data_IF_551559092986
#
_entry.id   IF_551559092986
#
_cell.length_a   1.000
_cell.length_b   1.000
_cell.length_c   1.000
_cell.angle_alpha   90.00
_cell.angle_beta   90.00
_cell.angle_gamma   90.00
#
_symmetry.space_group_name_H-M   'P 1'
#
loop_
_entity.id
_entity.type
_entity.pdbx_description
1 polymer ?
#
# COMPACT_ATOMS: atom_id res chain seq x y z
N UNK A 1 -6.16 8.14 23.01
CA UNK A 1 -7.55 7.85 22.43
C UNK A 1 -8.16 6.46 22.73
N UNK A 2 -9.43 6.59 23.04
CA UNK A 2 -10.25 5.15 23.45
C UNK A 2 -9.64 3.92 22.30
N UNK A 3 -9.38 2.98 22.34
CA UNK A 3 -9.23 1.91 20.90
C UNK A 3 -10.52 1.97 20.31
N UNK A 4 -11.72 1.94 20.67
CA UNK A 4 -12.68 1.87 20.28
C UNK A 4 -13.07 3.27 18.86
N UNK A 5 -12.67 4.50 19.38
CA UNK A 5 -12.51 5.32 18.50
C UNK A 5 -11.11 5.36 17.55
N UNK A 6 -10.15 4.97 17.94
CA UNK A 6 -9.00 4.71 17.30
C UNK A 6 -9.51 3.67 15.72
N UNK A 7 -10.63 2.51 16.37
CA UNK A 7 -10.73 1.91 15.26
C UNK A 7 -11.70 2.57 14.11
N UNK A 8 -13.02 2.78 15.05
CA UNK A 8 -13.84 3.36 14.03
C UNK A 8 -13.19 4.77 13.08
N UNK A 9 -12.20 5.31 13.32
CA UNK A 9 -11.66 6.18 12.43
C UNK A 9 -10.52 4.95 11.60
N UNK A 10 -10.21 4.03 11.82
CA UNK A 10 -9.64 3.55 10.73
C UNK A 10 -10.12 2.84 10.06
N UNK A 11 -11.54 2.12 10.24
CA UNK A 11 -12.73 1.69 9.56
C UNK A 11 -12.86 2.61 8.23
N UNK A 12 -13.13 4.16 8.83
CA UNK A 12 -13.52 5.22 8.32
C UNK A 12 -12.49 5.62 7.14
N UNK A 13 -11.39 5.49 7.37
CA UNK A 13 -10.43 5.76 6.64
C UNK A 13 -10.45 4.39 5.23
N UNK A 14 -10.36 3.27 5.63
CA UNK A 14 -10.17 2.31 4.76
C UNK A 14 -11.73 2.11 3.96
N UNK A 15 -12.85 2.86 4.25
CA UNK A 15 -13.93 2.76 2.88
C UNK A 15 -13.55 3.81 2.09
N UNK A 16 -12.42 3.95 1.90
CA UNK A 16 -11.93 5.41 0.89
C UNK A 16 -11.86 4.02 0.19
N UNK A 17 -10.97 3.26 0.04
CA UNK A 17 -10.34 2.20 -0.64
C UNK A 17 -11.37 1.47 -1.70
N UNK A 18 -12.43 0.82 -1.04
CA UNK A 18 -13.63 0.56 -2.09
C UNK A 18 -14.05 1.31 -3.16
N UNK A 19 -14.74 2.22 -2.52
CA UNK A 19 -15.34 3.51 -3.22
C UNK A 19 -13.99 3.46 -5.11
N UNK A 20 -12.47 4.00 -4.03
CA UNK A 20 -12.02 4.69 -5.09
C UNK A 20 -11.90 3.31 -6.05
N UNK A 21 -11.47 2.30 -5.26
CA UNK A 21 -11.11 0.94 -6.26
C UNK A 21 -12.23 0.61 -7.17
N UNK A 22 -14.02 1.22 -6.79
CA UNK A 22 -14.63 0.85 -7.89
C UNK A 22 -14.55 1.31 -9.11
N UNK A 23 -14.37 3.05 -8.71
CA UNK A 23 -14.05 3.89 -9.28
C UNK A 23 -13.38 3.74 -10.58
N UNK A 24 -11.93 3.59 -9.89
CA UNK A 24 -10.77 2.60 -11.00
C UNK A 24 -11.20 1.38 -12.11
N UNK A 25 -11.62 0.42 -11.50
CA UNK A 25 -12.53 -0.58 -12.20
C UNK A 25 -13.06 0.07 -12.99
N UNK A 26 -14.16 0.48 -12.92
CA UNK A 26 -15.00 1.24 -14.11
C UNK A 26 -14.40 1.99 -14.89
N UNK A 27 -13.45 3.01 -14.50
CA UNK A 27 -12.61 3.56 -15.45
C UNK A 27 -11.46 2.98 -16.40
N UNK A 28 -11.26 1.82 -15.74
CA UNK A 28 -10.51 1.18 -16.43
C UNK A 28 -11.17 0.35 -18.05
N UNK A 29 -12.48 -0.03 -17.30
CA UNK A 29 -12.61 -1.04 -18.68
C UNK A 29 -13.16 -0.11 -20.12
N UNK A 30 -13.19 1.06 -19.72
CA UNK A 30 -13.24 2.56 -20.70
C UNK A 30 -12.07 2.46 -21.45
N UNK A 31 -10.81 2.35 -20.83
CA UNK A 31 -9.47 2.99 -21.19
C UNK A 31 -8.54 1.75 -20.92
N UNK A 32 -8.63 0.41 -21.55
CA UNK A 32 -7.71 -0.32 -22.13
C UNK A 32 -6.13 -0.34 -22.33
N UNK A 33 -5.98 1.19 -23.41
CA UNK A 33 -5.19 1.53 -23.80
C UNK A 33 -4.17 2.06 -22.78
N UNK A 34 -4.91 2.57 -22.08
CA UNK A 34 -4.41 3.23 -20.40
C UNK A 34 -4.01 2.69 -19.25
N UNK A 35 -4.65 1.87 -19.51
CA UNK A 35 -4.50 0.59 -18.23
C UNK A 35 -2.95 0.94 -17.91
N UNK A 36 -1.99 0.55 -18.55
CA UNK A 36 -0.39 -0.06 -18.19
C UNK A 36 0.08 1.60 -17.66
N UNK A 37 -0.23 2.64 -18.49
CA UNK A 37 -0.01 3.92 -17.55
C UNK A 37 -0.20 3.95 -16.28
N UNK A 38 -1.77 3.86 -16.45
CA UNK A 38 -2.43 4.72 -14.88
C UNK A 38 -1.90 3.30 -13.81
N UNK A 39 -1.35 2.02 -13.83
CA UNK A 39 -0.88 1.30 -13.23
C UNK A 39 0.49 1.33 -13.15
N UNK A 40 1.67 2.11 -14.01
CA UNK A 40 2.98 2.18 -13.67
C UNK A 40 2.42 3.68 -12.78
N UNK A 41 1.41 4.52 -13.63
CA UNK A 41 1.55 5.47 -12.34
C UNK A 41 1.22 5.25 -10.72
N UNK A 42 0.51 4.50 -10.58
CA UNK A 42 -0.25 4.29 -9.34
C UNK A 42 1.50 2.91 -8.85
N UNK A 43 2.03 2.29 -9.32
CA UNK A 43 3.19 1.66 -8.69
C UNK A 43 4.08 2.86 -8.42
N UNK A 44 4.87 3.80 -9.19
CA UNK A 44 5.38 4.95 -9.13
C UNK A 44 4.82 5.65 -7.78
N UNK A 45 4.09 6.27 -7.47
CA UNK A 45 3.04 6.78 -6.32
C UNK A 45 3.71 5.83 -4.92
N UNK A 46 3.46 4.32 -5.43
CA UNK A 46 3.56 3.58 -4.02
C UNK A 46 4.87 3.43 -3.73
N UNK A 47 5.82 3.55 -4.27
CA UNK A 47 7.29 3.58 -4.52
C UNK A 47 7.85 4.72 -3.67
N UNK A 48 7.34 5.89 -4.16
CA UNK A 48 7.26 6.94 -3.78
C UNK A 48 7.35 7.48 -2.18
N UNK A 49 5.99 7.03 -1.51
CA UNK A 49 5.45 6.73 -0.62
C UNK A 49 6.00 6.28 0.68
N UNK A 50 6.77 4.88 -0.23
CA UNK A 50 7.39 4.14 0.70
C UNK A 50 8.54 4.42 1.21
N UNK A 51 9.49 5.04 0.32
CA UNK A 51 10.84 5.65 0.22
C UNK A 51 10.79 6.84 0.62
N UNK A 52 9.82 7.65 0.78
CA UNK A 52 10.09 9.09 1.45
C UNK A 52 9.64 9.01 3.24
N UNK A 53 8.03 8.45 3.25
CA UNK A 53 7.41 8.34 4.46
C UNK A 53 8.14 6.97 5.44
N UNK A 54 7.46 5.92 4.87
CA UNK A 54 7.55 4.56 5.64
C UNK A 54 8.89 4.69 6.11
N UNK A 55 10.11 4.65 5.32
CA UNK A 55 11.40 3.84 5.49
C UNK A 55 12.05 5.01 6.60
N UNK A 56 11.66 6.39 6.08
CA UNK A 56 12.12 7.04 7.05
C UNK A 56 11.71 7.04 8.75
N UNK A 57 10.05 6.63 8.74
CA UNK A 57 9.46 6.69 10.21
C UNK A 57 9.93 5.33 11.25
N UNK A 58 10.13 4.49 10.07
CA UNK A 58 10.17 2.92 10.46
C UNK A 58 11.35 3.28 11.22
N UNK A 59 12.65 3.89 10.55
CA UNK A 59 13.89 4.13 11.12
C UNK A 59 14.04 4.68 12.41
N UNK A 60 13.13 6.30 12.43
CA UNK A 60 13.00 7.17 13.06
C UNK A 60 12.79 6.58 14.96
N UNK A 61 11.77 5.64 14.78
CA UNK A 61 10.87 4.77 15.88
C UNK A 61 12.01 3.98 16.43
N UNK A 62 13.29 4.53 16.65
CA UNK A 62 14.28 4.15 17.70
C UNK A 62 14.74 2.47 17.48
N UNK A 63 13.76 1.60 16.69
CA UNK A 63 14.33 0.40 16.33
C UNK A 63 14.49 -0.17 14.74
N UNK A 64 15.79 0.74 14.05
CA UNK A 64 15.79 0.97 12.44
C UNK A 64 16.31 -0.41 12.25
N UNK A 65 17.46 -1.17 13.04
CA UNK A 65 17.44 -2.65 12.79
C UNK A 65 16.37 -3.66 12.80
N UNK A 66 15.22 -3.23 13.46
CA UNK A 66 14.14 -4.62 13.44
C UNK A 66 13.30 -3.96 12.10
N UNK A 67 13.44 -2.66 12.02
CA UNK A 67 12.40 -2.20 10.80
C UNK A 67 12.58 -3.16 9.73
N UNK A 68 14.31 -2.52 9.20
CA UNK A 68 14.92 -3.42 8.42
C UNK A 68 14.93 -5.00 8.15
N UNK A 69 14.54 -5.77 9.13
CA UNK A 69 14.39 -6.93 9.40
C UNK A 69 13.13 -7.49 8.95
N UNK A 70 12.31 -6.59 9.47
CA UNK A 70 10.60 -7.04 9.27
C UNK A 70 10.45 -6.28 7.80
N UNK A 71 11.12 -5.09 6.84
CA UNK A 71 10.73 -4.95 5.78
C UNK A 71 11.64 -6.31 4.76
N UNK A 72 12.46 -6.58 4.84
CA UNK A 72 12.82 -7.73 4.50
C UNK A 72 12.10 -9.00 4.42
N UNK A 73 11.38 -9.51 5.67
CA UNK A 73 10.57 -10.36 5.76
C UNK A 73 9.18 -9.92 4.53
N UNK A 74 8.54 -9.10 5.03
CA UNK A 74 7.53 -8.48 3.91
C UNK A 74 7.74 -9.06 3.03
N UNK A 75 8.62 -8.16 2.34
CA UNK A 75 9.29 -8.26 0.95
C UNK A 75 9.19 -9.91 0.37
N UNK A 76 10.40 -10.72 1.31
CA UNK A 76 9.86 -12.09 0.63
C UNK A 76 8.71 -12.92 0.91
N UNK A 77 7.54 -12.67 1.73
CA UNK A 77 6.36 -12.75 2.05
C UNK A 77 5.51 -12.72 0.75
N UNK A 78 5.45 -11.22 -0.01
CA UNK A 78 5.04 -11.12 -0.88
C UNK A 78 5.41 -11.70 -2.27
N UNK A 79 6.83 -11.08 -2.34
CA UNK A 79 7.13 -12.04 -3.80
C UNK A 79 6.75 -14.05 -3.90
N UNK A 80 6.85 -14.58 -2.30
CA UNK A 80 6.40 -15.58 -1.88
C UNK A 80 4.74 -15.79 -2.41
N UNK A 81 3.96 -14.77 -2.27
CA UNK A 81 2.89 -14.74 -2.62
C UNK A 81 2.56 -14.78 -3.94
N UNK A 82 3.41 -13.67 -4.63
CA UNK A 82 2.82 -13.45 -6.36
C UNK A 82 3.39 -14.56 -6.97
N UNK A 83 4.46 -15.29 -6.67
CA UNK A 83 5.16 -16.46 -7.41
C UNK A 83 4.04 -17.55 -6.97
N UNK A 84 3.07 -17.70 -5.92
CA UNK A 84 2.53 -18.91 -5.15
C UNK A 84 1.17 -18.80 -5.70
N UNK A 85 0.65 -17.50 -6.33
CA UNK A 85 -0.74 -17.12 -6.45
C UNK A 85 -0.91 -16.42 -7.78
N UNK A 86 0.52 -16.09 -8.72
CA UNK A 86 1.04 -15.91 -9.97
C UNK A 86 0.34 -16.85 -10.80
#
# INVERSE_FOLDING_TARGET
MSTWKAFWYGQLSGMVEPIAGLLGAVAMVLAEPLLPYALAFAAGAMVYVVVDDIIPEAQLSGNGKLASWTSILGFVVMMSLDVGLG
#
